data_IF_149073557518
#
_entry.id   IF_149073557518
#
_cell.length_a   1.000
_cell.length_b   1.000
_cell.length_c   1.000
_cell.angle_alpha   90.00
_cell.angle_beta   90.00
_cell.angle_gamma   90.00
#
_symmetry.space_group_name_H-M   'P 1'
#
loop_
_entity.id
_entity.type
_entity.pdbx_description
1 polymer ?
#
# COMPACT_ATOMS: atom_id res chain seq x y z
N UNK A 1 14.74 -15.11 -17.30
CA UNK A 1 14.23 -14.29 -15.87
C UNK A 1 14.72 -13.07 -16.66
N UNK A 2 13.52 -12.03 -16.79
CA UNK A 2 13.47 -10.44 -17.18
C UNK A 2 12.75 -9.57 -15.64
N UNK A 3 13.69 -8.60 -15.61
CA UNK A 3 13.81 -7.74 -14.33
C UNK A 3 12.69 -6.97 -14.79
N UNK A 4 11.78 -6.22 -14.45
CA UNK A 4 10.82 -5.21 -14.45
C UNK A 4 10.84 -4.64 -13.27
N UNK A 5 10.85 -2.87 -13.66
CA UNK A 5 10.47 -2.24 -12.61
C UNK A 5 8.62 -1.68 -13.05
N UNK A 6 8.04 -0.61 -12.29
CA UNK A 6 6.55 -0.57 -12.30
C UNK A 6 6.24 -0.05 -14.00
N UNK A 7 7.82 1.16 -13.92
CA UNK A 7 7.73 1.62 -15.36
C UNK A 7 7.73 0.53 -16.45
N UNK A 8 8.51 -0.35 -16.90
CA UNK A 8 8.32 -1.39 -17.26
C UNK A 8 7.09 -1.83 -17.91
N UNK A 9 6.17 -1.83 -16.94
CA UNK A 9 5.05 -2.52 -16.98
C UNK A 9 4.02 -1.55 -17.50
N UNK A 10 3.74 -0.39 -17.03
CA UNK A 10 2.86 0.68 -17.92
C UNK A 10 3.19 0.52 -19.56
N UNK A 11 4.91 0.60 -19.97
CA UNK A 11 4.62 0.38 -21.08
C UNK A 11 4.46 -0.81 -21.92
N UNK A 12 4.42 -1.70 -21.20
CA UNK A 12 3.70 -3.61 -21.95
C UNK A 12 2.23 -2.84 -21.94
N UNK A 13 1.62 -3.70 -23.25
CA UNK A 13 0.44 -4.13 -23.71
C UNK A 13 0.00 -5.17 -22.84
N UNK A 14 -0.78 -5.37 -22.41
CA UNK A 14 -1.66 -6.81 -22.11
C UNK A 14 -1.59 -7.99 -23.11
N UNK A 15 -0.94 -8.70 -23.04
CA UNK A 15 -1.66 -10.09 -24.22
C UNK A 15 -2.49 -11.05 -22.49
N UNK A 16 -3.52 -10.88 -23.06
CA UNK A 16 -4.69 -11.78 -22.31
C UNK A 16 -5.15 -12.58 -23.15
N UNK A 17 -5.01 -13.99 -22.62
CA UNK A 17 -5.76 -15.37 -23.20
C UNK A 17 -7.44 -14.70 -23.28
N UNK A 18 -8.09 -15.86 -24.17
CA UNK A 18 -9.59 -15.57 -23.52
C UNK A 18 -10.08 -15.74 -22.73
N UNK A 19 -11.14 -15.04 -21.83
CA UNK A 19 -11.77 -15.32 -20.76
C UNK A 19 -10.98 -14.41 -19.72
N UNK A 20 -10.05 -13.76 -19.95
CA UNK A 20 -8.70 -12.98 -18.81
C UNK A 20 -9.80 -11.74 -18.14
N UNK A 21 -9.47 -11.38 -17.04
CA UNK A 21 -10.10 -10.35 -16.25
C UNK A 21 -8.91 -9.75 -16.44
N UNK A 22 -8.86 -8.03 -17.12
CA UNK A 22 -7.92 -7.24 -16.92
C UNK A 22 -8.02 -6.28 -15.95
N UNK A 23 -6.81 -6.39 -15.15
CA UNK A 23 -6.73 -5.95 -14.05
C UNK A 23 -5.89 -4.25 -14.04
N UNK A 24 -6.44 -3.58 -13.96
CA UNK A 24 -5.57 -1.68 -13.73
C UNK A 24 -5.62 -1.80 -12.13
N UNK A 25 -4.07 -1.83 -12.10
CA UNK A 25 -3.19 -1.89 -10.39
C UNK A 25 -3.07 -0.46 -10.33
N UNK A 26 -3.56 0.58 -9.17
CA UNK A 26 -2.58 1.64 -8.68
C UNK A 26 -1.24 1.09 -7.99
N UNK A 27 -0.26 1.36 -8.03
CA UNK A 27 0.20 3.23 -8.34
C UNK A 27 0.63 2.27 -9.92
N UNK A 28 0.66 1.31 -10.39
CA UNK A 28 1.46 1.31 -11.75
C UNK A 28 0.77 1.85 -12.74
N UNK A 29 -0.52 2.07 -12.63
CA UNK A 29 -1.65 2.06 -13.81
C UNK A 29 -1.13 1.12 -15.12
N UNK A 30 -0.88 -0.25 -14.90
CA UNK A 30 -0.39 -1.01 -15.88
C UNK A 30 -1.42 -1.88 -15.52
N UNK A 31 -2.03 -2.25 -17.05
CA UNK A 31 -3.15 -3.30 -17.19
C UNK A 31 -2.47 -4.80 -17.21
N UNK A 32 -2.96 -5.70 -16.49
CA UNK A 32 -2.40 -6.84 -16.73
C UNK A 32 -3.82 -7.51 -16.63
N UNK A 33 -3.73 -8.75 -17.50
CA UNK A 33 -4.36 -9.67 -17.42
C UNK A 33 -4.51 -11.21 -17.18
N UNK A 34 -5.32 -11.42 -16.05
CA UNK A 34 -5.55 -13.08 -15.55
C UNK A 34 -6.34 -13.83 -16.05
N UNK A 35 -5.69 -14.29 -16.25
CA UNK A 35 -6.55 -16.19 -17.14
C UNK A 35 -7.37 -16.70 -15.61
N UNK A 36 -8.22 -17.52 -16.09
CA UNK A 36 -8.88 -18.29 -15.11
C UNK A 36 -7.56 -19.53 -14.27
N UNK A 37 -7.01 -19.55 -14.57
CA UNK A 37 -5.71 -20.66 -13.95
C UNK A 37 -4.83 -19.31 -13.23
N UNK A 38 -5.00 -18.15 -13.23
CA UNK A 38 -4.07 -17.43 -12.75
C UNK A 38 -4.48 -16.98 -11.59
N UNK A 39 -6.21 -16.43 -12.23
CA UNK A 39 -7.36 -16.55 -10.84
C UNK A 39 -7.15 -17.13 -9.47
N UNK A 40 -6.97 -18.53 -10.15
CA UNK A 40 -7.46 -19.67 -8.84
C UNK A 40 -5.78 -20.32 -8.05
N UNK A 41 -4.35 -19.69 -9.18
CA UNK A 41 -3.67 -19.63 -8.10
C UNK A 41 -3.18 -18.74 -7.47
N UNK A 42 -3.53 -17.59 -7.61
CA UNK A 42 -3.23 -16.30 -7.26
C UNK A 42 -4.23 -16.24 -5.72
N UNK A 43 -5.57 -17.09 -5.62
CA UNK A 43 -6.47 -17.54 -4.63
C UNK A 43 -5.95 -18.05 -3.84
N UNK A 44 -5.61 -19.50 -4.63
CA UNK A 44 -4.46 -20.49 -3.72
C UNK A 44 -3.25 -19.64 -2.66
N UNK A 45 -2.59 -18.70 -3.12
CA UNK A 45 -1.66 -18.21 -2.44
C UNK A 45 -2.13 -16.96 -1.66
N UNK A 46 -3.28 -16.31 -2.12
CA UNK A 46 -3.84 -15.71 -0.80
C UNK A 46 -4.06 -16.70 0.62
N UNK A 47 -5.18 -17.41 0.23
CA UNK A 47 -5.62 -18.52 0.77
C UNK A 47 -4.15 -19.49 1.96
N UNK A 48 -3.46 -19.41 1.50
CA UNK A 48 -2.04 -20.07 2.13
C UNK A 48 -1.79 -18.74 3.52
N UNK A 49 -1.24 -17.57 2.97
CA UNK A 49 -0.68 -16.02 3.70
C UNK A 49 -1.83 -16.24 4.68
N UNK A 50 -3.41 -16.70 4.53
CA UNK A 50 -4.49 -15.77 5.43
C UNK A 50 -4.37 -17.62 6.56
N UNK A 51 -4.06 -18.82 5.84
CA UNK A 51 -3.76 -19.72 6.91
C UNK A 51 -2.55 -19.17 7.67
N UNK A 52 -1.60 -18.63 7.36
CA UNK A 52 -0.19 -18.60 8.08
C UNK A 52 -0.79 -17.61 8.68
N UNK A 53 -1.77 -16.72 9.09
CA UNK A 53 -1.95 -15.94 9.84
C UNK A 53 -3.26 -16.90 10.54
N UNK A 54 -3.12 -17.69 10.96
CA UNK A 54 -4.13 -19.08 11.79
C UNK A 54 -5.52 -18.66 11.41
N UNK A 55 -5.82 -17.74 10.70
CA UNK A 55 -7.51 -17.88 10.51
C UNK A 55 -7.98 -19.61 9.98
N UNK A 56 -9.37 -19.85 11.23
CA UNK A 56 -9.67 -20.91 11.08
C UNK A 56 -10.99 -21.27 10.79
N UNK A 57 -11.75 -22.47 10.87
CA UNK A 57 -13.42 -22.62 10.38
C UNK A 57 -14.13 -21.91 11.65
N UNK A 58 -14.12 -21.68 12.85
CA UNK A 58 -14.52 -20.76 13.72
C UNK A 58 -14.15 -19.12 13.90
N UNK A 59 -13.42 -18.28 13.21
CA UNK A 59 -13.17 -17.39 12.23
C UNK A 59 -14.88 -17.00 11.69
N UNK A 60 -14.90 -15.42 12.29
CA UNK A 60 -15.93 -14.60 11.29
C UNK A 60 -14.82 -13.03 10.97
N UNK A 61 -14.65 -13.27 9.52
CA UNK A 61 -13.92 -12.49 9.14
C UNK A 61 -14.51 -10.93 8.38
N UNK A 62 -14.34 -9.87 8.85
CA UNK A 62 -14.51 -8.73 8.26
C UNK A 62 -13.34 -8.29 7.87
N UNK A 63 -13.30 -8.08 6.39
CA UNK A 63 -12.26 -7.42 5.87
C UNK A 63 -12.85 -5.44 5.83
N UNK A 64 -11.75 -4.92 5.95
CA UNK A 64 -12.13 -3.29 5.98
C UNK A 64 -10.61 -2.73 5.71
N UNK A 65 -10.68 -2.76 4.29
CA UNK A 65 -9.80 -2.52 3.40
C UNK A 65 -10.33 -1.29 2.14
N UNK A 66 -9.32 -0.62 1.95
CA UNK A 66 -9.86 0.47 0.85
C UNK A 66 -8.88 -0.33 0.03
N UNK A 67 -9.08 -0.73 -1.41
CA UNK A 67 -8.01 -0.73 -2.44
C UNK A 67 -9.57 -1.17 -3.95
N UNK A 68 -9.93 0.13 -3.95
CA UNK A 68 -11.13 0.02 -4.95
C UNK A 68 -10.93 -0.56 -6.30
N UNK A 69 -9.86 -0.56 -6.68
CA UNK A 69 -9.24 -1.12 -7.76
C UNK A 69 -8.32 -2.20 -7.43
N UNK A 70 -7.92 -2.90 -6.26
CA UNK A 70 -6.91 -4.18 -6.19
C UNK A 70 -8.03 -4.94 -6.52
N UNK A 71 -7.08 -6.21 -6.44
CA UNK A 71 -7.76 -7.83 -6.23
C UNK A 71 -7.58 -7.94 -5.06
N UNK A 72 -7.07 -7.71 -4.13
CA UNK A 72 -6.88 -7.78 -2.62
C UNK A 72 -7.90 -8.31 -1.84
N UNK A 73 -8.70 -7.01 -1.97
CA UNK A 73 -9.84 -7.44 -1.36
C UNK A 73 -10.57 -8.37 -2.05
N UNK A 74 -11.11 -8.40 -3.47
CA UNK A 74 -11.69 -9.76 -3.80
C UNK A 74 -11.20 -10.90 -2.96
N UNK A 75 -9.90 -11.52 -3.88
CA UNK A 75 -9.52 -12.47 -3.23
C UNK A 75 -9.22 -12.97 -2.18
N UNK A 76 -9.07 -12.11 -1.01
CA UNK A 76 -8.77 -12.06 0.40
C UNK A 76 -10.34 -12.63 0.92
N UNK A 77 -11.34 -12.07 0.34
CA UNK A 77 -12.65 -12.42 0.43
C UNK A 77 -12.78 -14.02 0.11
N UNK A 78 -12.57 -14.76 -1.39
CA UNK A 78 -12.60 -15.49 -1.88
C UNK A 78 -11.81 -16.50 -1.30
N UNK A 79 -10.26 -15.77 -0.66
CA UNK A 79 -9.53 -17.28 -0.13
C UNK A 79 -9.80 -17.43 0.94
N UNK A 80 -10.01 -16.47 2.09
CA UNK A 80 -10.47 -17.09 3.01
C UNK A 80 -12.29 -17.89 3.30
N UNK A 81 -13.11 -17.36 2.44
CA UNK A 81 -14.57 -17.87 2.69
C UNK A 81 -14.33 -19.67 2.82
N UNK A 82 -13.69 -20.54 2.52
CA UNK A 82 -13.62 -21.78 2.55
C UNK A 82 -12.98 -22.28 3.80
N UNK A 83 -12.22 -21.34 4.22
CA UNK A 83 -11.38 -21.10 5.34
C UNK A 83 -11.74 -21.33 7.17
N UNK A 84 -12.96 -20.32 6.96
CA UNK A 84 -13.91 -19.46 7.98
C UNK A 84 -15.00 -19.86 7.76
N UNK A 85 -16.02 -19.57 9.23
CA UNK A 85 -17.34 -19.51 9.39
C UNK A 85 -17.93 -18.62 8.66
N UNK A 86 -17.85 -17.34 8.41
CA UNK A 86 -17.98 -16.10 7.46
C UNK A 86 -16.50 -15.29 7.19
N UNK A 87 -17.39 -14.62 6.15
CA UNK A 87 -16.67 -13.84 5.02
C UNK A 87 -17.36 -12.29 5.09
N UNK A 88 -17.16 -11.06 5.29
CA UNK A 88 -17.66 -9.40 5.19
C UNK A 88 -16.63 -8.99 4.76
N UNK A 89 -17.53 -7.94 3.45
CA UNK A 89 -16.31 -6.95 3.07
C UNK A 89 -17.00 -5.71 3.62
N UNK A 90 -16.55 -4.41 4.26
CA UNK A 90 -16.96 -3.29 4.08
C UNK A 90 -15.90 -2.36 3.68
N UNK A 91 -15.88 -1.08 3.17
CA UNK A 91 -15.24 -0.12 2.85
C UNK A 91 -14.05 0.74 4.60
N UNK A 92 -12.78 0.88 4.20
CA UNK A 92 -12.32 1.33 5.16
C UNK A 92 -13.47 2.54 5.52
N UNK A 93 -13.57 3.45 4.60
CA UNK A 93 -14.01 4.34 4.70
C UNK A 93 -15.47 4.54 5.80
N UNK A 94 -15.78 5.59 6.67
CA UNK A 94 -17.10 5.22 7.26
C UNK A 94 -16.99 4.59 8.46
N UNK A 95 -16.15 5.59 9.08
CA UNK A 95 -15.90 4.76 10.88
C UNK A 95 -17.00 4.42 11.71
N UNK A 96 -18.42 4.95 11.17
CA UNK A 96 -19.63 4.74 11.65
C UNK A 96 -20.21 3.37 11.25
N UNK A 97 -19.87 3.20 9.64
CA UNK A 97 -20.45 1.42 9.44
C UNK A 97 -19.40 0.54 9.72
N UNK A 98 -18.08 0.93 9.95
CA UNK A 98 -17.21 -0.20 10.25
C UNK A 98 -18.03 -0.59 11.39
N UNK A 99 -18.13 0.28 12.53
CA UNK A 99 -18.35 0.25 14.16
C UNK A 99 -19.54 -0.77 13.92
N UNK A 100 -21.10 0.14 12.93
CA UNK A 100 -22.06 -0.75 12.86
C UNK A 100 -21.83 -1.81 12.29
N UNK A 101 -20.84 -2.48 11.33
CA UNK A 101 -20.53 -3.59 10.39
C UNK A 101 -20.57 -4.73 12.21
N UNK A 102 -19.20 -4.23 12.75
CA UNK A 102 -18.64 -4.95 13.41
C UNK A 102 -20.07 -5.47 14.87
N UNK A 103 -20.73 -4.67 15.23
CA UNK A 103 -21.63 -4.77 16.09
C UNK A 103 -22.59 -6.13 15.50
N UNK A 104 -23.24 -6.09 14.29
CA UNK A 104 -24.10 -6.71 13.48
C UNK A 104 -23.46 -8.07 13.40
N UNK A 105 -22.14 -7.89 12.80
CA UNK A 105 -22.02 -9.66 12.11
C UNK A 105 -20.93 -10.36 13.56
N UNK A 106 -20.18 -9.66 14.34
CA UNK A 106 -19.69 -9.69 15.56
C UNK A 106 -18.37 -10.31 14.97
N UNK A 107 -17.46 -9.90 14.24
CA UNK A 107 -16.27 -10.76 13.50
C UNK A 107 -15.51 -10.68 14.88
N UNK A 108 -14.69 -12.03 14.55
CA UNK A 108 -13.73 -12.50 15.83
C UNK A 108 -12.31 -11.82 15.26
N UNK A 109 -12.06 -11.83 13.42
CA UNK A 109 -11.33 -11.56 13.06
C UNK A 109 -11.61 -10.14 12.05
N UNK A 110 -10.54 -8.81 12.37
CA UNK A 110 -10.59 -7.80 11.75
C UNK A 110 -9.15 -7.60 10.63
N UNK A 111 -9.49 -7.47 9.21
CA UNK A 111 -8.51 -7.88 8.18
C UNK A 111 -8.76 -6.00 7.64
N UNK A 112 -7.52 -5.47 8.08
CA UNK A 112 -7.35 -3.75 7.78
C UNK A 112 -6.03 -3.73 7.66
N UNK A 113 -5.90 -1.64 7.31
CA UNK A 113 -4.69 -1.39 7.24
C UNK A 113 -4.36 -1.05 8.56
N UNK A 114 -2.81 -1.23 8.80
CA UNK A 114 -2.14 0.13 9.95
C UNK A 114 -2.83 0.87 10.16
N UNK A 115 -3.03 1.97 9.70
CA UNK A 115 -3.27 3.21 9.17
C UNK A 115 -4.93 3.48 9.66
N UNK A 116 -5.68 2.22 9.37
CA UNK A 116 -7.56 1.92 9.26
C UNK A 116 -7.50 1.58 10.67
N UNK A 117 -6.84 0.56 11.45
CA UNK A 117 -6.74 0.25 12.46
C UNK A 117 -6.59 1.34 13.76
N UNK A 118 -5.13 1.85 13.51
CA UNK A 118 -5.15 3.04 14.19
C UNK A 118 -6.22 4.09 14.15
N UNK A 119 -6.53 4.65 13.40
CA UNK A 119 -7.92 5.31 13.05
C UNK A 119 -8.88 4.91 13.81
N UNK A 120 -9.80 3.91 13.79
CA UNK A 120 -10.47 3.14 14.03
C UNK A 120 -10.39 3.38 15.61
N UNK A 121 -9.64 2.37 16.60
CA UNK A 121 -9.04 2.60 17.71
C UNK A 121 -8.97 3.86 18.03
N UNK A 122 -8.82 4.84 18.33
CA UNK A 122 -8.44 6.39 18.13
C UNK A 122 -9.62 6.89 18.14
N UNK A 123 -10.98 6.63 17.45
CA UNK A 123 -12.21 6.96 17.16
C UNK A 123 -12.94 6.36 18.24
N UNK A 124 -12.98 5.36 18.58
CA UNK A 124 -13.93 4.13 19.59
C UNK A 124 -13.76 5.48 20.74
N UNK A 125 -12.35 5.70 21.24
CA UNK A 125 -12.50 6.63 22.53
C UNK A 125 -12.86 7.68 22.29
N UNK A 126 -12.17 8.87 21.36
CA UNK A 126 -13.07 10.00 20.75
C UNK A 126 -14.64 10.37 20.36
N UNK A 127 -14.81 9.38 19.82
CA UNK A 127 -16.37 9.78 19.25
C UNK A 127 -17.42 8.72 19.40
N UNK A 128 -17.04 7.80 19.84
CA UNK A 128 -18.08 6.23 20.00
C UNK A 128 -18.34 6.08 21.63
N UNK A 129 -17.23 6.61 22.51
CA UNK A 129 -17.09 6.04 23.91
C UNK A 129 -17.44 4.50 23.93
N UNK A 130 -16.38 3.54 23.02
CA UNK A 130 -16.69 2.38 23.33
C UNK A 130 -15.30 1.40 23.55
N UNK A 131 -15.43 0.85 24.77
CA UNK A 131 -14.02 -0.05 24.99
C UNK A 131 -13.95 -0.97 23.60
N UNK A 132 -12.98 -0.72 23.14
CA UNK A 132 -12.40 -1.85 21.95
C UNK A 132 -12.44 -3.14 22.33
N UNK A 133 -12.49 -3.46 23.81
CA UNK A 133 -12.49 -4.96 24.09
C UNK A 133 -13.74 -5.43 23.82
N UNK A 134 -14.79 -4.86 23.94
CA UNK A 134 -16.31 -5.08 24.04
C UNK A 134 -16.55 -5.91 22.34
N UNK A 135 -15.65 -5.20 21.46
CA UNK A 135 -16.28 -5.81 20.02
C UNK A 135 -16.01 -7.31 19.77
N UNK A 136 -14.96 -7.59 20.90
CA UNK A 136 -14.82 -9.33 20.84
C UNK A 136 -13.91 -9.67 19.61
N UNK A 137 -12.92 -8.48 19.36
CA UNK A 137 -12.29 -8.79 18.20
C UNK A 137 -11.22 -9.98 18.78
N UNK A 138 -10.74 -11.56 18.29
CA UNK A 138 -9.59 -12.27 18.95
C UNK A 138 -8.36 -11.77 17.81
N UNK A 139 -8.47 -11.74 17.05
CA UNK A 139 -7.64 -11.03 15.95
C UNK A 139 -7.59 -9.97 15.06
N UNK A 140 -6.85 -9.31 14.71
CA UNK A 140 -6.63 -8.08 13.89
C UNK A 140 -5.23 -8.23 12.85
N UNK A 141 -5.71 -8.27 11.79
CA UNK A 141 -4.29 -8.45 10.59
C UNK A 141 -4.76 -7.47 10.06
N UNK A 142 -2.98 -6.85 9.79
CA UNK A 142 -2.44 -5.81 9.22
C UNK A 142 -1.66 -5.91 8.46
N UNK A 143 -2.12 -5.06 7.08
CA UNK A 143 -0.95 -5.23 5.83
C UNK A 143 -1.40 -3.55 4.91
N UNK A 144 -0.80 -3.96 3.88
CA UNK A 144 -0.34 -2.64 2.66
C UNK A 144 -0.27 -1.55 3.36
N UNK A 145 0.72 -1.37 4.23
CA UNK A 145 1.12 -0.22 5.03
C UNK A 145 2.90 -0.37 5.67
N UNK A 146 3.73 0.34 6.13
CA UNK A 146 4.56 0.14 6.99
C UNK A 146 3.49 0.41 8.84
N UNK A 147 3.86 -0.87 8.94
CA UNK A 147 3.36 -1.22 10.31
C UNK A 147 4.65 -1.03 11.39
N UNK A 148 4.19 0.04 12.63
CA UNK A 148 5.36 0.03 13.24
C UNK A 148 5.26 -0.88 14.57
N UNK A 149 6.31 -1.34 15.45
CA UNK A 149 5.73 -2.21 16.87
C UNK A 149 5.16 -1.68 17.73
N UNK A 150 4.92 -0.15 18.04
CA UNK A 150 4.51 0.24 18.80
C UNK A 150 2.85 -0.14 18.43
N UNK A 151 2.91 0.19 17.04
CA UNK A 151 1.33 0.19 16.91
C UNK A 151 0.75 -1.24 16.86
N UNK A 152 1.65 -1.91 16.40
CA UNK A 152 0.97 -3.25 17.01
C UNK A 152 0.89 -3.62 18.89
N UNK A 153 1.85 -3.30 19.15
CA UNK A 153 1.73 -3.63 20.66
C UNK A 153 0.85 -2.92 21.48
N UNK A 154 0.34 -1.82 20.50
CA UNK A 154 -1.18 -1.09 21.38
C UNK A 154 -2.28 -1.78 20.38
N UNK A 155 -2.60 -2.05 19.40
CA UNK A 155 -3.01 -2.90 19.26
C UNK A 155 -3.95 -3.53 20.03
N UNK A 156 -2.83 -4.51 19.97
CA UNK A 156 -3.06 -5.93 21.08
C UNK A 156 -2.88 -6.09 22.00
N UNK A 157 -3.06 -4.82 22.93
CA UNK A 157 -3.51 -4.39 24.15
C UNK A 157 -4.35 -3.53 23.82
N UNK A 158 -4.90 -2.83 23.66
CA UNK A 158 -5.98 -2.04 23.76
C UNK A 158 -7.36 -2.78 23.05
N UNK A 159 -7.53 -3.89 21.99
CA UNK A 159 -8.12 -4.88 21.54
C UNK A 159 -8.32 -6.42 22.55
N UNK A 160 -7.12 -6.70 23.36
CA UNK A 160 -6.74 -8.08 23.92
C UNK A 160 -6.85 -8.73 22.87
N UNK A 161 -6.38 -8.99 21.63
CA UNK A 161 -6.70 -9.33 20.38
C UNK A 161 -4.82 -9.42 19.82
N UNK A 162 -4.90 -11.30 19.38
CA UNK A 162 -3.24 -11.36 18.62
C UNK A 162 -4.00 -9.98 17.57
N UNK A 163 -2.32 -9.79 16.82
CA UNK A 163 -1.98 -9.35 16.03
C UNK A 163 -1.04 -9.95 14.79
N UNK A 164 -1.73 -10.06 13.97
CA UNK A 164 -0.82 -10.64 13.14
C UNK A 164 -0.49 -9.84 11.21
N UNK A 165 0.63 -9.57 10.51
CA UNK A 165 0.53 -9.09 9.45
C UNK A 165 0.87 -9.79 7.89
N UNK A 166 0.44 -9.10 7.05
CA UNK A 166 0.20 -9.44 5.51
C UNK A 166 1.33 -8.93 5.13
N UNK A 167 2.32 -9.31 4.05
CA UNK A 167 2.31 -8.12 3.04
C UNK A 167 1.67 -8.32 1.70
N UNK A 168 1.51 -6.97 1.37
CA UNK A 168 0.46 -7.05 -0.22
C UNK A 168 1.95 -6.99 -1.21
N UNK A 169 1.73 -7.63 -2.05
CA UNK A 169 2.63 -6.84 -2.97
C UNK A 169 1.89 -5.42 -3.44
N UNK A 170 2.66 -4.85 -4.54
CA UNK A 170 2.42 -3.27 -4.93
C UNK A 170 1.31 -3.28 -6.41
N UNK A 171 1.60 -4.69 -7.28
CA UNK A 171 1.58 -4.74 -8.25
C UNK A 171 0.04 -5.48 -8.51
N UNK A 172 -0.07 -6.76 -7.72
CA UNK A 172 -1.48 -6.96 -7.55
C UNK A 172 -2.13 -7.13 -6.31
N UNK A 173 -1.81 -6.72 -5.18
CA UNK A 173 -2.33 -6.79 -4.12
C UNK A 173 -2.31 -8.02 -3.25
N UNK A 174 -1.55 -8.83 -3.77
CA UNK A 174 -1.55 -10.37 -3.01
C UNK A 174 -1.01 -10.08 -2.27
N UNK A 175 -1.80 -10.82 -0.78
CA UNK A 175 -0.56 -11.13 0.35
C UNK A 175 0.20 -12.17 0.08
N UNK A 176 1.58 -12.07 -0.31
CA UNK A 176 2.60 -12.78 -0.27
C UNK A 176 3.94 -13.22 1.14
N UNK A 177 3.26 -12.43 1.79
CA UNK A 177 4.30 -12.96 3.23
C UNK A 177 3.17 -12.80 4.36
N UNK A 178 3.20 -13.59 5.71
CA UNK A 178 2.73 -12.98 6.69
C UNK A 178 3.71 -13.15 7.59
N UNK A 179 3.17 -12.52 9.03
CA UNK A 179 3.78 -13.04 10.20
C UNK A 179 2.73 -12.66 11.46
N UNK A 180 2.81 -13.92 12.17
CA UNK A 180 2.09 -14.04 13.21
C UNK A 180 2.92 -14.36 14.86
N UNK A 181 2.94 -13.30 15.42
CA UNK A 181 4.26 -13.49 16.34
C UNK A 181 5.98 -14.00 16.32
N UNK A 182 5.82 -14.64 15.33
CA UNK A 182 7.35 -15.11 14.22
C UNK A 182 8.21 -14.24 13.45
N UNK A 183 8.84 -14.77 12.93
CA UNK A 183 9.25 -14.03 11.64
C UNK A 183 8.32 -13.93 10.52
N UNK A 184 9.07 -13.05 9.65
CA UNK A 184 8.22 -13.40 8.23
C UNK A 184 8.19 -14.45 7.28
N UNK A 185 7.28 -15.39 7.32
CA UNK A 185 7.04 -16.15 5.79
C UNK A 185 6.59 -15.78 4.88
N UNK A 186 7.26 -16.28 3.52
CA UNK A 186 6.49 -16.02 2.80
C UNK A 186 5.61 -17.53 1.67
N UNK A 187 4.62 -16.97 0.96
CA UNK A 187 4.14 -18.02 0.31
C UNK A 187 5.52 -18.93 -1.14
N UNK A 188 5.42 -19.29 -0.92
CA UNK A 188 6.57 -20.32 -1.59
C UNK A 188 6.91 -20.00 -3.01
N UNK A 189 8.13 -19.48 -2.70
CA UNK A 189 9.13 -18.60 -4.25
C UNK A 189 8.71 -17.62 -4.66
N UNK A 190 7.08 -16.72 -4.38
CA UNK A 190 6.96 -15.46 -4.79
C UNK A 190 7.70 -14.41 -4.15
N UNK A 191 8.53 -14.08 -3.07
CA UNK A 191 8.98 -13.09 -2.56
C UNK A 191 10.33 -13.66 -2.45
N UNK A 192 11.39 -12.39 -2.59
CA UNK A 192 13.00 -12.60 -2.42
C UNK A 192 13.50 -11.35 -2.08
N UNK A 193 14.79 -11.42 -1.39
CA UNK A 193 15.56 -10.07 -1.70
C UNK A 193 16.07 -10.00 -2.41
N UNK A 194 17.09 -8.46 -3.41
CA UNK A 194 17.44 -8.38 -4.21
C UNK A 194 18.48 -7.15 -3.51
N UNK A 195 19.50 -7.44 -4.67
CA UNK A 195 20.32 -5.90 -4.46
C UNK A 195 19.43 -4.78 -5.16
N UNK A 196 20.06 -3.49 -4.09
CA UNK A 196 19.32 -2.14 -4.80
C UNK A 196 19.64 -1.48 -5.87
N UNK A 197 20.92 -1.61 -6.33
CA UNK A 197 21.65 -1.42 -7.39
C UNK A 197 21.78 -2.47 -8.89
N UNK A 198 21.24 -3.75 -8.35
CA UNK A 198 21.95 -4.33 -9.34
C UNK A 198 20.30 -5.55 -10.08
N UNK A 199 20.34 -6.18 -11.14
CA UNK A 199 19.37 -7.07 -10.84
C UNK A 199 19.83 -8.80 -10.36
N UNK A 200 19.60 -8.41 -9.10
CA UNK A 200 20.79 -9.71 -8.71
C UNK A 200 19.77 -10.39 -7.52
N UNK A 201 19.44 -11.42 -6.94
CA UNK A 201 18.71 -11.97 -5.80
C UNK A 201 20.15 -12.21 -4.88
N UNK A 202 19.74 -11.58 -4.07
CA UNK A 202 20.76 -11.56 -2.69
C UNK A 202 20.01 -12.71 -1.49
N UNK A 203 18.92 -12.49 -1.43
CA UNK A 203 18.60 -14.07 -0.14
C UNK A 203 17.09 -14.60 -0.82
N UNK A 204 16.57 -15.95 -0.43
CA UNK A 204 15.19 -16.37 -0.83
C UNK A 204 14.90 -16.37 0.28
N UNK A 205 15.31 -16.18 1.39
CA UNK A 205 14.56 -15.41 2.91
C UNK A 205 14.41 -14.68 3.13
N UNK A 206 13.21 -14.20 3.74
CA UNK A 206 13.50 -12.84 3.74
C UNK A 206 13.03 -12.66 5.28
N UNK A 207 13.85 -13.70 5.90
CA UNK A 207 14.51 -13.88 7.13
C UNK A 207 16.26 -13.58 7.53
N UNK A 208 16.57 -13.33 6.26
CA UNK A 208 18.35 -13.19 5.72
C UNK A 208 18.48 -12.02 6.22
N UNK A 209 19.69 -12.08 6.81
CA UNK A 209 20.20 -10.78 7.45
C UNK A 209 21.80 -10.44 5.88
N UNK A 210 20.76 -9.56 5.00
CA UNK A 210 21.52 -9.22 3.85
C UNK A 210 21.94 -7.78 3.96
N UNK A 211 21.81 -6.93 4.73
CA UNK A 211 21.94 -5.41 5.03
C UNK A 211 20.57 -4.93 3.87
N UNK A 212 20.84 -3.34 3.53
CA UNK A 212 19.37 -2.69 2.35
C UNK A 212 19.15 -3.90 0.90
N UNK A 213 18.42 -4.26 0.83
CA UNK A 213 17.75 -5.31 0.10
C UNK A 213 15.98 -4.60 -0.25
N UNK A 214 16.13 -4.82 -1.51
CA UNK A 214 14.86 -4.72 -2.23
C UNK A 214 14.11 -5.74 -1.83
N UNK A 215 12.56 -5.92 -1.58
CA UNK A 215 11.53 -6.68 -1.44
C UNK A 215 11.17 -7.23 -2.78
N UNK A 216 11.58 -8.29 -3.70
CA UNK A 216 11.05 -8.66 -5.55
C UNK A 216 9.94 -9.38 -5.07
N UNK A 217 9.43 -9.29 -6.24
CA UNK A 217 7.46 -10.50 -6.54
C UNK A 217 8.06 -11.14 -7.78
N UNK A 218 8.23 -12.51 -7.32
CA UNK A 218 7.93 -13.84 -8.65
C UNK A 218 6.69 -13.77 -8.77
N UNK A 219 6.04 -13.13 -10.14
CA UNK A 219 4.58 -13.56 -9.71
C UNK A 219 4.19 -15.56 -10.30
N UNK A 220 4.25 -15.89 -9.90
CA UNK A 220 4.77 -17.64 -10.60
C UNK A 220 2.86 -18.02 -10.62
N UNK A 221 1.98 -16.97 -10.10
CA UNK A 221 0.72 -17.38 -10.37
C UNK A 221 0.01 -16.59 -11.62
N UNK A 222 0.65 -15.68 -11.89
CA UNK A 222 0.40 -15.28 -13.73
C UNK A 222 1.37 -15.69 -14.55
N UNK A 223 1.16 -16.28 -15.57
CA UNK A 223 1.25 -16.84 -17.13
C UNK A 223 2.19 -15.91 -17.30
N UNK A 224 1.46 -14.56 -17.53
CA UNK A 224 2.16 -13.91 -18.38
C UNK A 224 3.37 -13.21 -18.27
N UNK A 225 3.89 -13.42 -16.50
CA UNK A 225 5.20 -12.90 -16.09
C UNK A 225 5.48 -13.60 -14.75
N UNK A 226 5.36 -15.25 -15.14
CA UNK A 226 5.34 -15.88 -14.26
C UNK A 226 6.71 -16.73 -13.91
N UNK A 227 8.00 -16.27 -15.75
CA UNK A 227 9.27 -16.48 -15.43
C UNK A 227 10.55 -14.94 -14.68
N UNK A 228 9.74 -14.28 -14.59
CA UNK A 228 9.85 -12.79 -14.58
C UNK A 228 10.27 -12.25 -12.76
N UNK A 229 10.99 -10.90 -12.80
CA UNK A 229 10.98 -10.61 -11.44
C UNK A 229 10.58 -9.19 -11.16
N UNK A 230 10.18 -8.73 -10.65
CA UNK A 230 9.38 -7.35 -10.38
C UNK A 230 9.77 -6.81 -8.88
N UNK A 231 10.46 -5.73 -9.28
CA UNK A 231 10.87 -4.84 -8.22
C UNK A 231 9.81 -3.97 -7.80
N UNK A 232 9.57 -3.94 -6.27
CA UNK A 232 8.41 -3.18 -5.96
C UNK A 232 8.59 -2.08 -5.18
N UNK A 233 10.21 -1.44 -5.45
CA UNK A 233 10.41 -0.25 -4.67
C UNK A 233 10.07 0.01 -3.25
N UNK A 234 10.03 -1.71 -2.93
CA UNK A 234 10.09 -1.58 -1.11
C UNK A 234 11.07 -1.82 -0.67
N UNK A 235 11.70 -1.27 0.62
CA UNK A 235 12.94 -1.99 0.63
C UNK A 235 12.73 -2.45 2.48
N UNK A 236 13.48 -3.37 2.22
CA UNK A 236 13.27 -4.25 3.38
C UNK A 236 13.69 -4.02 4.87
N UNK A 237 12.89 -3.60 5.87
CA UNK A 237 13.48 -3.65 7.28
C UNK A 237 14.58 -4.57 7.78
N UNK A 238 15.42 -3.54 8.78
CA UNK A 238 16.74 -4.04 9.04
C UNK A 238 16.02 -5.38 9.88
N UNK A 239 16.44 -6.43 9.75
CA UNK A 239 16.03 -8.06 10.20
C UNK A 239 15.74 -7.82 12.34
N UNK A 240 16.55 -6.84 13.10
CA UNK A 240 16.48 -6.68 14.07
C UNK A 240 15.20 -5.31 14.30
N UNK A 241 14.92 -4.74 13.53
CA UNK A 241 14.30 -3.72 13.90
C UNK A 241 12.79 -4.31 14.01
N UNK A 242 11.94 -3.69 15.03
CA UNK A 242 10.55 -3.65 15.33
C UNK A 242 9.66 -2.90 14.21
N UNK A 243 10.00 -2.99 13.11
CA UNK A 243 9.30 -2.24 11.49
C UNK A 243 8.83 -3.79 11.42
N UNK A 244 8.00 -3.18 10.04
CA UNK A 244 7.33 -4.21 9.47
C UNK A 244 8.42 -5.41 8.51
N UNK A 245 7.26 -5.77 7.55
CA UNK A 245 8.60 -6.21 6.69
C UNK A 245 9.52 -4.98 6.23
N UNK A 246 8.60 -4.36 5.46
CA UNK A 246 9.49 -2.75 4.84
C UNK A 246 9.07 -1.83 6.27
N UNK A 247 10.51 -0.61 5.43
CA UNK A 247 10.02 0.08 6.31
C UNK A 247 9.95 1.24 5.27
N UNK A 248 10.36 1.33 4.36
CA UNK A 248 10.95 2.74 2.87
C UNK A 248 9.90 1.94 1.70
N UNK A 249 9.89 3.34 1.10
CA UNK A 249 9.15 2.71 -0.22
C UNK A 249 10.90 3.80 -1.42
N UNK A 250 11.19 3.46 -2.02
CA UNK A 250 11.95 3.85 -2.93
C UNK A 250 11.34 4.47 -4.55
N UNK A 251 11.91 5.48 -4.79
CA UNK A 251 11.76 5.58 -6.25
C UNK A 251 11.00 6.45 -6.80
N UNK A 252 9.95 6.38 -7.65
CA UNK A 252 8.87 7.24 -8.12
C UNK A 252 7.69 6.76 -7.40
N UNK A 253 7.41 6.34 -6.47
CA UNK A 253 6.00 5.92 -5.71
C UNK A 253 6.29 6.08 -4.46
N UNK A 254 5.31 6.77 -3.36
CA UNK A 254 5.54 6.61 -2.50
C UNK A 254 4.24 6.49 -1.35
N UNK A 255 4.30 5.87 -0.17
CA UNK A 255 2.85 5.26 0.30
C UNK A 255 2.88 5.89 1.28
N UNK A 256 1.38 6.34 0.85
CA UNK A 256 0.35 7.03 1.44
C UNK A 256 -0.77 6.57 2.13
N UNK A 257 -1.16 6.65 3.54
CA UNK A 257 -2.57 6.06 3.78
C UNK A 257 -3.26 4.52 3.60
N UNK A 258 -1.74 3.64 3.09
CA UNK A 258 -2.13 2.62 2.03
C UNK A 258 -2.39 2.32 0.98
N UNK A 259 -2.30 3.85 0.40
CA UNK A 259 -2.35 4.00 -1.54
C UNK A 259 -1.00 4.47 -1.40
N UNK A 260 -0.64 3.61 -3.06
CA UNK A 260 0.28 4.42 -3.61
C UNK A 260 0.56 5.26 -4.50
N UNK A 261 0.92 6.46 -4.07
CA UNK A 261 1.05 7.64 -4.59
C UNK A 261 2.56 8.17 -5.98
N UNK A 262 2.12 7.84 -7.52
CA UNK A 262 2.84 8.18 -8.51
C UNK A 262 3.73 9.72 -8.32
N UNK A 263 4.63 10.01 -7.99
CA UNK A 263 5.44 10.82 -8.13
C UNK A 263 5.53 11.46 -9.54
N UNK A 264 5.55 10.56 -10.71
CA UNK A 264 5.72 10.59 -12.07
C UNK A 264 4.13 11.38 -12.56
N UNK A 265 3.36 10.29 -12.49
CA UNK A 265 2.03 10.97 -12.69
C UNK A 265 1.71 12.57 -12.16
N UNK A 266 2.18 12.65 -10.60
CA UNK A 266 2.11 13.90 -10.32
C UNK A 266 2.74 14.74 -10.82
N UNK A 267 4.26 14.63 -11.42
CA UNK A 267 5.10 15.44 -11.72
C UNK A 267 4.37 16.10 -13.19
N UNK A 268 3.62 14.79 -13.91
CA UNK A 268 3.14 15.51 -15.22
C UNK A 268 2.13 16.27 -15.37
N UNK A 269 1.38 15.69 -13.95
CA UNK A 269 0.18 16.96 -13.98
C UNK A 269 0.11 18.05 -13.73
N UNK A 270 1.32 18.25 -12.61
CA UNK A 270 1.45 19.94 -12.35
C UNK A 270 2.09 20.53 -13.13
N UNK A 271 3.37 19.34 -14.33
CA UNK A 271 3.51 20.17 -15.86
C UNK A 271 2.73 21.21 -16.84
N UNK A 272 1.69 20.08 -17.00
CA UNK A 272 0.40 20.65 -17.76
C UNK A 272 -0.19 22.14 -17.20
N UNK A 273 -0.06 22.46 -15.80
CA UNK A 273 -0.29 23.81 -15.32
C UNK A 273 0.59 24.65 -15.60
N UNK A 274 -0.21 25.77 -16.93
CA UNK A 274 1.39 26.73 -16.95
C UNK A 274 1.39 27.94 -15.90
N UNK A 275 2.12 28.18 -15.43
CA UNK A 275 3.31 29.33 -14.44
C UNK A 275 3.23 28.34 -13.04
N UNK A 276 3.14 26.92 -13.12
CA UNK A 276 3.98 25.95 -11.68
C UNK A 276 5.40 25.90 -12.32
N UNK A 277 6.06 26.62 -11.76
CA UNK A 277 7.90 26.35 -11.91
C UNK A 277 8.64 25.54 -10.44
N UNK A 278 7.86 25.23 -9.61
CA UNK A 278 8.63 24.19 -8.67
C UNK A 278 7.10 23.55 -6.99
N UNK A 279 7.42 22.09 -7.06
CA UNK A 279 6.22 21.29 -6.09
C UNK A 279 7.18 21.20 -5.06
N UNK A 280 6.42 20.64 -3.93
CA UNK A 280 7.29 19.83 -3.01
C UNK A 280 6.07 19.20 -2.45
N UNK A 281 5.95 17.93 -2.34
CA UNK A 281 4.96 17.01 -1.19
C UNK A 281 5.95 16.78 0.04
N UNK A 282 5.21 17.58 0.95
CA UNK A 282 5.44 16.82 2.56
C UNK A 282 4.48 15.55 3.01
N UNK A 283 5.15 14.89 3.35
CA UNK A 283 4.57 13.99 4.33
C UNK A 283 5.18 13.78 5.73
N UNK A 284 4.35 14.33 6.57
CA UNK A 284 4.11 13.68 8.13
C UNK A 284 2.89 13.32 8.49
N UNK A 285 3.09 12.79 9.67
CA UNK A 285 2.22 11.67 10.91
C UNK A 285 1.89 13.06 12.16
N UNK A 286 3.08 13.38 12.59
CA UNK A 286 3.40 13.92 13.69
C UNK A 286 2.69 13.17 14.83
N UNK A 287 2.11 13.78 15.65
CA UNK A 287 0.76 12.79 16.11
C UNK A 287 -0.74 12.66 16.07
N UNK A 288 -0.75 12.71 14.31
CA UNK A 288 -1.87 12.34 14.26
C UNK A 288 -1.93 10.69 13.93
N UNK A 289 -3.14 9.89 13.79
CA UNK A 289 -3.29 8.84 13.53
C UNK A 289 -2.65 8.30 12.05
N UNK A 290 -3.42 9.71 11.09
CA UNK A 290 -3.45 9.19 9.88
C UNK A 290 -2.03 10.22 9.62
N UNK A 291 -1.24 9.58 8.33
CA UNK A 291 -0.56 10.48 7.70
C UNK A 291 -1.43 11.91 6.98
N UNK A 292 -0.32 12.94 6.97
CA UNK A 292 -0.45 14.47 6.49
C UNK A 292 0.20 14.50 5.03
N UNK A 293 -0.57 15.01 4.14
CA UNK A 293 0.26 15.20 2.82
C UNK A 293 -0.02 16.62 2.93
N UNK A 294 0.91 17.27 2.35
CA UNK A 294 0.76 18.72 1.45
C UNK A 294 1.74 18.76 0.89
N UNK A 295 0.76 19.29 -0.66
CA UNK A 295 1.50 19.87 -1.83
C UNK A 295 2.02 21.35 -1.70
N UNK A 296 2.80 21.83 -1.69
CA UNK A 296 3.53 22.68 -1.53
C UNK A 296 3.63 23.85 -3.42
N UNK A 297 2.67 24.23 -3.73
CA UNK A 297 2.97 24.92 -5.11
C UNK A 297 3.68 26.08 -5.56
N UNK A 298 4.92 26.32 -5.91
CA UNK A 298 5.18 27.43 -6.30
C UNK A 298 5.09 28.05 -7.93
N UNK A 299 4.49 29.42 -7.98
CA UNK A 299 4.19 29.81 -9.26
C UNK A 299 5.14 31.04 -10.10
N UNK A 300 5.22 31.17 -10.98
CA UNK A 300 6.14 32.10 -11.56
C UNK A 300 6.14 33.47 -11.13
N UNK A 301 4.23 33.81 -10.98
CA UNK A 301 3.40 35.19 -10.83
C UNK A 301 2.93 34.90 -10.16
N UNK A 302 3.54 36.07 -8.66
CA UNK A 302 2.52 36.00 -8.00
C UNK A 302 0.65 36.84 -7.96
N UNK A 303 -0.07 36.78 -9.04
CA UNK A 303 -0.99 36.81 -9.53
C UNK A 303 -1.64 35.86 -9.69
N UNK A 304 -1.15 34.64 -9.77
CA UNK A 304 -1.48 33.26 -9.83
C UNK A 304 -1.74 32.47 -8.34
N UNK A 305 -0.87 33.28 -7.28
CA UNK A 305 -1.31 32.21 -6.02
C UNK A 305 -2.36 32.23 -5.11
N UNK A 306 -3.04 33.16 -5.64
CA UNK A 306 -4.20 33.24 -4.44
C UNK A 306 -5.57 33.48 -6.11
N UNK A 307 -5.17 32.90 -7.18
CA UNK A 307 -6.23 32.63 -8.22
C UNK A 307 -7.23 31.80 -8.30
N UNK A 308 -8.48 32.04 -8.28
CA UNK A 308 -9.10 30.85 -7.61
C UNK A 308 -9.07 29.69 -8.99
N UNK A 309 -9.22 30.33 -10.24
CA UNK A 309 -9.20 29.56 -11.44
C UNK A 309 -7.94 28.08 -11.37
N UNK A 310 -6.25 28.66 -10.94
CA UNK A 310 -5.21 27.91 -11.08
C UNK A 310 -5.55 26.98 -9.53
N UNK A 311 -6.03 27.63 -8.70
CA UNK A 311 -6.15 26.88 -7.21
C UNK A 311 -7.13 25.14 -7.79
N UNK A 312 -7.90 25.82 -8.67
CA UNK A 312 -8.65 24.81 -9.20
C UNK A 312 -8.19 23.79 -10.08
N UNK A 313 -7.31 24.67 -11.12
CA UNK A 313 -6.19 23.40 -12.06
C UNK A 313 -5.40 22.70 -11.22
N UNK A 314 -4.79 23.34 -10.03
CA UNK A 314 -3.91 22.31 -9.03
C UNK A 314 -4.76 21.20 -8.22
N UNK A 315 -6.38 21.28 -8.03
CA UNK A 315 -7.05 20.31 -7.75
C UNK A 315 -7.30 19.70 -8.30
N UNK A 316 -7.27 19.76 -9.27
CA UNK A 316 -8.12 18.48 -10.63
C UNK A 316 -6.52 17.82 -11.18
N UNK A 317 -5.03 18.73 -10.90
CA UNK A 317 -4.01 17.80 -11.24
C UNK A 317 -4.34 16.87 -9.86
N UNK A 318 -4.10 16.95 -8.83
CA UNK A 318 -4.18 16.27 -7.25
C UNK A 318 -5.06 15.11 -7.68
N UNK A 319 -6.42 15.32 -8.25
CA UNK A 319 -7.59 14.30 -8.16
C UNK A 319 -7.00 13.41 -9.23
N UNK A 320 -6.32 13.84 -10.46
CA UNK A 320 -6.09 12.91 -11.20
C UNK A 320 -4.79 12.50 -11.11
N UNK A 321 -4.16 13.00 -10.10
CA UNK A 321 -2.58 12.05 -10.02
C UNK A 321 -2.71 11.44 -8.57
N UNK A 322 -3.51 12.02 -7.52
CA UNK A 322 -3.76 11.18 -6.32
C UNK A 322 -4.52 10.41 -6.20
N UNK A 323 -4.62 8.94 -5.49
CA UNK A 323 -5.78 8.29 -4.61
C UNK A 323 -6.26 8.74 -3.74
N UNK A 324 -5.58 10.01 -3.26
CA UNK A 324 -5.42 10.24 -1.85
C UNK A 324 -5.75 11.77 -1.25
N UNK A 325 -6.07 12.27 -0.13
CA UNK A 325 -6.82 13.46 -0.56
C UNK A 325 -5.53 14.33 0.05
N UNK A 326 -5.07 15.85 -0.52
CA UNK A 326 -3.40 16.31 -0.50
C UNK A 326 -3.97 17.69 -0.25
N UNK A 327 -3.73 18.20 0.94
CA UNK A 327 -3.66 19.94 1.46
C UNK A 327 -2.72 20.37 -0.10
N UNK A 328 -3.08 21.82 0.02
CA UNK A 328 -2.63 22.34 -1.39
C UNK A 328 -2.36 24.12 -0.52
N UNK A 329 -0.94 24.06 -0.62
CA UNK A 329 -0.10 25.45 -0.16
C UNK A 329 0.25 25.70 -1.64
N UNK A 330 0.18 27.24 -1.70
CA UNK A 330 0.34 28.29 -2.80
C UNK A 330 1.56 29.09 -2.48
N UNK A 331 2.59 29.23 -3.20
CA UNK A 331 3.61 29.89 -2.87
C UNK A 331 4.31 31.08 -4.49
N UNK A 332 4.83 32.28 -4.16
CA UNK A 332 5.57 32.45 -5.42
C UNK A 332 6.64 32.24 -5.13
N UNK A 333 7.18 31.50 -6.43
CA UNK A 333 8.49 31.36 -6.46
C UNK A 333 9.63 31.53 -7.37
N UNK A 334 9.25 32.69 -8.07
CA UNK A 334 9.65 33.34 -9.21
C UNK A 334 9.88 32.41 -10.18
N UNK A 335 10.37 32.50 -11.39
CA UNK A 335 10.79 31.90 -12.49
C UNK A 335 11.93 31.45 -12.90
N UNK A 336 11.83 30.05 -13.14
CA UNK A 336 12.78 28.93 -13.41
C UNK A 336 12.68 28.38 -14.57
N UNK A 337 13.57 28.45 -15.37
CA UNK A 337 13.90 27.93 -16.46
C UNK A 337 13.48 26.21 -16.43
N UNK A 338 12.73 25.65 -17.77
CA UNK A 338 12.70 24.06 -17.82
C UNK A 338 11.54 23.97 -16.96
N UNK A 339 11.47 22.69 -17.29
CA UNK A 339 9.76 21.74 -16.34
C UNK A 339 9.82 21.85 -14.84
N UNK A 340 8.87 22.25 -14.52
CA UNK A 340 8.90 21.89 -12.13
C UNK A 340 9.71 21.32 -11.81
N UNK A 341 10.41 21.84 -11.27
CA UNK A 341 11.42 21.00 -10.05
C UNK A 341 10.31 20.10 -9.01
N UNK A 342 10.80 19.12 -8.86
CA UNK A 342 9.50 18.26 -7.76
C UNK A 342 10.40 17.85 -6.71
N UNK A 343 10.09 17.69 -5.54
CA UNK A 343 10.90 17.23 -4.64
C UNK A 343 9.95 16.25 -3.59
N UNK A 344 10.30 15.58 -3.06
CA UNK A 344 9.46 14.72 -2.01
C UNK A 344 10.46 14.89 -0.56
N UNK A 345 9.88 15.29 0.20
CA UNK A 345 10.02 15.29 1.88
C UNK A 345 9.30 14.70 2.76
N UNK A 346 9.41 13.50 2.70
CA UNK A 346 8.83 12.55 3.93
C UNK A 346 9.49 12.61 5.55
N UNK A 347 8.76 13.30 6.32
CA UNK A 347 9.18 13.91 7.64
C UNK A 347 9.03 12.17 8.41
N UNK A 348 7.96 11.32 7.94
CA UNK A 348 8.35 10.24 8.35
C UNK A 348 9.48 8.70 8.31
N UNK A 349 10.70 9.45 7.45
CA UNK A 349 11.45 8.45 6.66
C UNK A 349 10.75 7.08 6.13
N UNK A 350 10.06 7.11 5.51
CA UNK A 350 9.50 6.11 4.96
C UNK A 350 9.58 6.16 3.60
N UNK A 351 10.37 7.12 2.92
CA UNK A 351 10.73 7.59 1.42
C UNK A 351 11.82 7.52 1.22
N UNK A 352 12.57 7.24 0.29
CA UNK A 352 14.34 7.55 -0.19
C UNK A 352 14.19 7.33 -1.78
N UNK A 353 15.15 8.34 -2.04
CA UNK A 353 15.35 8.53 -3.71
C UNK A 353 15.80 6.67 -3.57
N UNK A 354 15.61 6.29 -4.96
CA UNK A 354 16.08 5.33 -5.49
C UNK A 354 17.46 5.12 -5.91
N UNK A 355 18.69 4.59 -5.56
CA UNK A 355 20.17 3.92 -5.71
C UNK A 355 19.88 3.91 -7.14
N UNK A 356 20.65 4.90 -7.66
CA UNK A 356 20.46 4.76 -9.08
C UNK A 356 21.10 3.62 -9.92
N UNK A 357 19.96 3.13 -10.55
CA UNK A 357 20.17 1.90 -11.29
C UNK A 357 20.37 2.71 -13.06
N UNK A 358 21.61 2.94 -13.12
CA UNK A 358 21.60 3.39 -14.75
C UNK A 358 20.98 2.93 -15.73
N UNK A 359 20.09 3.53 -16.28
CA UNK A 359 19.04 3.58 -17.00
C UNK A 359 20.06 2.77 -18.45
#
# INVERSE_FOLDING_TARGET
MQWHTRRDLLAARPSAPAGSILFAGEPTEAVIGLGPQDWDAAEAIAREALKGCELGARDRVLIAMEQPASLSVALLARAAAPLVQSVAVTGARGRMRLLAAIRSLKPTVLITTPCGAADFLARLYMEFNVDPVELGLERIVIGGEVATAGLRKRLAREFEAEVAELYFDPFFGLPLAWRCGGPWEAVGGTVALAATDSDRIVAEDLGDDVGDAEIVVRPTFCAALKDDVLRTGTLRAAPKSDAGLFDRTLGDHVLLRGRWVSLDALRRQLALIDGVSAWTLEIDRGDRTLDAATLKVGFNRETLVKNPMWLSRVDQAIAAACPVSIAVETSFAGEIEGKPRGTVHDLRGQHGDAPGIAA
#
